data_IF_364191973104
#
_entry.id   IF_364191973104
#
_cell.length_a   1.000
_cell.length_b   1.000
_cell.length_c   1.000
_cell.angle_alpha   90.00
_cell.angle_beta   90.00
_cell.angle_gamma   90.00
#
_symmetry.space_group_name_H-M   'P 1'
#
loop_
_entity.id
_entity.type
_entity.pdbx_description
1 polymer ?
#
# COMPACT_ATOMS: atom_id res chain seq x y z
N UNK A 1 -1.41 -5.24 26.61
CA UNK A 1 -2.28 -5.74 25.24
C UNK A 1 -2.50 -3.79 24.94
N UNK A 2 -2.42 -3.46 23.56
CA UNK A 2 -2.66 -2.39 23.04
C UNK A 2 -3.65 -1.53 23.10
N UNK A 3 -3.57 -0.14 23.69
CA UNK A 3 -4.67 0.59 23.95
C UNK A 3 -5.71 0.67 22.46
N UNK A 4 -4.67 1.05 21.55
CA UNK A 4 -5.49 0.45 19.80
C UNK A 4 -6.13 -0.58 19.90
N UNK A 5 -5.83 -1.69 20.04
CA UNK A 5 -6.35 -2.74 19.65
C UNK A 5 -7.74 -2.61 20.54
N UNK A 6 -7.58 -2.21 21.77
CA UNK A 6 -8.40 -2.81 22.78
C UNK A 6 -9.41 -1.44 21.86
N UNK A 7 -9.56 -0.46 21.71
CA UNK A 7 -10.32 0.47 21.30
C UNK A 7 -11.31 -0.18 20.27
N UNK A 8 -10.04 -0.32 18.89
CA UNK A 8 -10.78 -1.05 17.79
C UNK A 8 -11.66 -2.31 18.24
N UNK A 9 -11.37 -3.14 19.03
CA UNK A 9 -12.70 -4.16 19.53
C UNK A 9 -13.58 -3.87 19.75
N UNK A 10 -13.79 -2.69 21.25
CA UNK A 10 -14.69 -2.26 20.90
C UNK A 10 -15.87 -1.72 20.22
N UNK A 11 -15.03 -0.88 19.44
CA UNK A 11 -15.82 -0.26 18.39
C UNK A 11 -16.43 -1.30 17.39
N UNK A 12 -15.53 -2.15 17.14
CA UNK A 12 -16.36 -3.61 16.20
C UNK A 12 -17.20 -4.43 17.22
N UNK A 13 -17.21 -3.99 18.35
CA UNK A 13 -18.41 -4.75 19.23
C UNK A 13 -19.91 -4.77 18.85
N UNK A 14 -20.71 -5.70 18.48
CA UNK A 14 -22.11 -5.47 18.39
C UNK A 14 -22.94 -4.59 19.81
N UNK A 15 -23.70 -3.93 19.36
CA UNK A 15 -24.46 -2.83 20.51
C UNK A 15 -25.80 -4.05 20.66
N UNK A 16 -25.77 -3.97 22.06
CA UNK A 16 -26.95 -4.75 22.81
C UNK A 16 -28.06 -3.63 23.20
N UNK A 17 -29.45 -4.52 22.56
CA UNK A 17 -30.64 -3.74 23.27
C UNK A 17 -30.61 -3.25 24.80
N UNK A 18 -31.11 -2.31 25.35
CA UNK A 18 -30.78 -1.36 26.54
C UNK A 18 -32.08 -2.75 27.06
N UNK A 19 -31.99 -3.11 28.02
CA UNK A 19 -32.89 -4.54 28.83
C UNK A 19 -32.65 -5.55 28.24
N UNK A 20 -32.04 -5.97 27.13
CA UNK A 20 -32.20 -7.52 26.53
C UNK A 20 -31.05 -8.18 26.01
N UNK A 21 -31.32 -9.56 25.90
CA UNK A 21 -30.05 -10.19 25.44
C UNK A 21 -29.71 -10.03 23.62
N UNK A 22 -30.80 -9.49 23.29
CA UNK A 22 -30.88 -9.03 21.83
C UNK A 22 -29.79 -7.95 21.38
N UNK A 23 -29.30 -8.52 20.04
CA UNK A 23 -28.68 -6.96 19.58
C UNK A 23 -29.33 -6.67 18.99
N UNK A 24 -28.85 -4.88 18.17
CA UNK A 24 -29.18 -3.75 17.69
C UNK A 24 -29.25 -4.30 16.27
N UNK A 25 -30.33 -3.55 15.68
CA UNK A 25 -30.29 -4.44 14.10
C UNK A 25 -30.72 -3.39 13.09
N UNK A 26 -29.82 -2.82 12.15
CA UNK A 26 -30.61 -1.83 11.25
C UNK A 26 -31.66 -2.45 10.45
N UNK A 27 -32.03 -0.81 9.42
CA UNK A 27 -33.77 -1.88 8.70
C UNK A 27 -33.33 -2.27 7.92
N UNK A 28 -32.13 -3.18 8.14
CA UNK A 28 -32.05 -4.55 6.48
C UNK A 28 -31.99 -5.76 7.91
N UNK A 29 -31.63 -5.44 8.87
CA UNK A 29 -31.52 -6.63 9.71
C UNK A 29 -30.18 -7.08 10.18
N UNK A 30 -29.33 -6.56 9.88
CA UNK A 30 -27.91 -6.23 10.09
C UNK A 30 -27.68 -6.11 11.50
N UNK A 31 -26.62 -6.71 12.32
CA UNK A 31 -26.57 -6.43 13.65
C UNK A 31 -25.53 -5.31 13.39
N UNK A 32 -26.39 -3.97 14.59
CA UNK A 32 -25.45 -2.87 14.14
C UNK A 32 -23.96 -2.76 15.57
N UNK A 33 -23.15 -2.32 14.91
CA UNK A 33 -21.60 -2.24 15.98
C UNK A 33 -21.83 -0.60 16.38
N UNK A 34 -21.16 -0.94 17.65
CA UNK A 34 -20.26 0.24 18.54
C UNK A 34 -20.18 1.35 17.43
N UNK A 35 -19.27 1.19 16.35
CA UNK A 35 -18.73 2.33 15.60
C UNK A 35 -20.20 2.66 14.61
N UNK A 36 -21.26 2.12 14.32
CA UNK A 36 -22.11 2.38 13.39
C UNK A 36 -23.21 3.27 14.57
N UNK A 37 -23.03 2.68 15.79
CA UNK A 37 -24.11 3.14 16.70
C UNK A 37 -23.71 4.77 17.01
N UNK A 38 -22.43 4.98 17.11
CA UNK A 38 -22.00 6.31 17.60
C UNK A 38 -22.12 7.16 15.84
N UNK A 39 -21.91 6.86 14.55
CA UNK A 39 -22.20 7.20 13.33
C UNK A 39 -23.37 7.59 13.22
N UNK A 40 -24.34 7.03 13.59
CA UNK A 40 -26.18 7.03 13.71
C UNK A 40 -26.10 8.56 14.41
N UNK A 41 -25.69 8.17 15.60
CA UNK A 41 -25.33 9.12 16.55
C UNK A 41 -25.23 10.49 16.75
N UNK A 42 -24.21 10.60 15.95
CA UNK A 42 -23.88 11.63 15.45
C UNK A 42 -24.32 12.45 14.34
N UNK A 43 -24.70 11.59 13.20
CA UNK A 43 -25.97 12.07 12.24
C UNK A 43 -27.04 12.32 12.61
N UNK A 44 -27.68 11.48 13.43
CA UNK A 44 -29.21 12.95 14.05
C UNK A 44 -29.08 13.61 14.80
N UNK A 45 -28.02 13.73 15.85
CA UNK A 45 -27.86 15.09 16.67
C UNK A 45 -27.46 16.08 15.52
N UNK A 46 -26.45 16.26 14.09
CA UNK A 46 -26.16 17.04 13.02
C UNK A 46 -27.50 16.87 12.14
N UNK A 47 -28.71 16.04 12.07
CA UNK A 47 -29.70 16.31 11.45
C UNK A 47 -30.84 17.30 12.34
N UNK A 48 -30.86 16.95 13.76
CA UNK A 48 -31.54 17.95 14.73
C UNK A 48 -31.14 19.31 15.07
N UNK A 49 -29.73 19.92 14.00
CA UNK A 49 -29.38 20.83 14.24
C UNK A 49 -27.95 21.48 15.28
N UNK A 50 -28.16 20.65 15.65
CA UNK A 50 -26.56 20.46 16.90
C UNK A 50 -25.51 20.82 15.55
N UNK A 51 -25.20 22.10 15.87
CA UNK A 51 -23.98 22.70 15.34
C UNK A 51 -22.34 21.86 15.34
N UNK A 52 -22.40 21.16 16.84
CA UNK A 52 -20.77 20.44 17.20
C UNK A 52 -20.79 19.19 16.07
N UNK A 53 -22.00 18.54 16.47
CA UNK A 53 -21.87 17.53 15.29
C UNK A 53 -22.29 17.68 13.73
N UNK A 54 -23.00 18.69 13.62
CA UNK A 54 -22.66 19.03 12.19
C UNK A 54 -21.38 19.74 11.47
N UNK A 55 -20.67 20.35 12.24
CA UNK A 55 -19.42 20.60 12.35
C UNK A 55 -18.38 19.17 12.42
N UNK A 56 -18.82 18.17 13.29
CA UNK A 56 -18.08 17.49 13.37
C UNK A 56 -17.98 16.25 12.12
N UNK A 57 -19.55 16.17 11.37
CA UNK A 57 -19.80 15.42 10.13
C UNK A 57 -19.20 16.04 8.61
N UNK A 58 -19.23 17.62 8.21
CA UNK A 58 -18.39 18.12 7.53
C UNK A 58 -16.93 18.23 7.61
N UNK A 59 -16.44 18.05 9.40
CA UNK A 59 -14.74 17.74 9.06
C UNK A 59 -14.65 16.70 8.20
N UNK A 60 -15.33 15.28 9.05
CA UNK A 60 -15.19 14.08 8.48
C UNK A 60 -15.20 13.71 6.69
N UNK A 61 -16.20 14.80 6.10
CA UNK A 61 -15.95 14.43 5.10
C UNK A 61 -15.11 15.18 3.91
N UNK A 62 -14.72 16.48 4.18
CA UNK A 62 -13.44 16.77 4.05
C UNK A 62 -12.29 16.10 4.45
N UNK A 63 -11.98 15.67 5.31
CA UNK A 63 -11.09 14.58 5.34
C UNK A 63 -10.86 13.50 4.80
N UNK A 64 -12.33 12.62 4.47
CA UNK A 64 -12.15 11.87 3.29
C UNK A 64 -11.72 12.39 2.01
N UNK A 65 -12.55 13.32 1.53
CA UNK A 65 -12.11 13.97 0.31
C UNK A 65 -10.62 14.28 0.42
N UNK A 66 -9.63 15.17 1.02
CA UNK A 66 -8.53 14.78 1.06
C UNK A 66 -7.38 13.76 0.96
N UNK A 67 -7.58 12.74 1.62
CA UNK A 67 -7.29 11.44 1.74
C UNK A 67 -8.06 11.31 0.34
N UNK A 68 -8.85 10.70 -0.17
CA UNK A 68 -9.30 10.06 -1.50
C UNK A 68 -8.57 11.02 -2.81
N UNK A 69 -8.48 12.48 -2.54
CA UNK A 69 -7.40 13.20 -4.00
C UNK A 69 -5.85 12.67 -3.19
N UNK A 70 -5.45 13.00 -2.33
CA UNK A 70 -3.99 12.01 -1.75
C UNK A 70 -3.76 10.64 -2.51
N UNK A 71 -4.57 9.89 -2.41
CA UNK A 71 -4.77 8.30 -2.55
C UNK A 71 -4.45 8.73 -4.32
N UNK A 72 -5.32 9.74 -4.91
CA UNK A 72 -5.32 9.61 -6.25
C UNK A 72 -4.44 10.65 -7.20
N UNK A 73 -3.74 10.94 -6.70
CA UNK A 73 -2.17 11.87 -6.53
C UNK A 73 -0.68 10.77 -6.83
N UNK A 74 -1.18 10.19 -5.49
CA UNK A 74 0.05 9.14 -5.34
C UNK A 74 -0.05 7.47 -6.09
N UNK A 75 -1.40 7.23 -6.42
CA UNK A 75 -1.80 6.21 -7.41
C UNK A 75 -1.53 6.71 -8.68
N UNK A 76 -1.23 8.76 -9.46
CA UNK A 76 -0.73 8.69 -10.75
C UNK A 76 0.58 8.97 -10.98
N UNK A 77 0.82 9.30 -9.17
CA UNK A 77 2.67 9.59 -9.31
C UNK A 77 3.43 8.09 -9.55
N UNK A 78 2.69 6.89 -8.82
CA UNK A 78 3.22 5.71 -9.53
C UNK A 78 3.26 5.22 -10.81
N UNK A 79 1.78 5.83 -11.31
CA UNK A 79 1.83 5.14 -12.51
C UNK A 79 2.71 5.47 -13.84
N UNK A 80 3.22 7.29 -13.24
CA UNK A 80 3.88 7.97 -14.01
C UNK A 80 5.31 7.61 -14.20
N UNK A 81 6.15 7.12 -12.44
CA UNK A 81 6.87 5.99 -12.37
C UNK A 81 7.69 4.98 -12.57
N UNK A 82 6.47 3.71 -13.15
CA UNK A 82 6.28 2.80 -13.29
C UNK A 82 6.67 2.87 -14.97
N UNK A 83 5.95 3.57 -15.65
CA UNK A 83 5.94 4.20 -16.88
C UNK A 83 7.28 4.89 -17.50
N UNK A 84 7.68 5.57 -16.80
CA UNK A 84 8.96 6.43 -16.87
C UNK A 84 10.50 4.85 -16.84
N UNK A 85 10.11 3.85 -15.57
CA UNK A 85 11.14 2.78 -14.98
C UNK A 85 11.11 1.86 -16.32
N UNK A 86 9.51 1.34 -17.03
CA UNK A 86 9.65 0.52 -18.18
C UNK A 86 10.19 1.48 -20.00
N UNK A 87 9.90 2.16 -19.88
CA UNK A 87 11.13 2.92 -20.91
C UNK A 87 12.45 2.50 -20.77
N UNK A 88 13.26 3.24 -19.21
CA UNK A 88 14.42 3.13 -19.06
C UNK A 88 15.11 1.28 -19.38
N UNK A 89 14.05 0.46 -18.79
CA UNK A 89 14.78 -0.37 -18.88
C UNK A 89 14.47 -1.41 -20.49
N UNK A 90 13.54 -0.60 -21.12
CA UNK A 90 13.15 -0.80 -22.44
C UNK A 90 14.73 -0.19 -23.35
N UNK A 91 14.89 0.96 -23.28
CA UNK A 91 15.88 1.77 -23.97
C UNK A 91 17.35 0.66 -23.26
N UNK A 92 17.24 0.17 -22.05
CA UNK A 92 18.60 -0.67 -21.89
C UNK A 92 18.21 -1.85 -22.86
N UNK A 93 17.72 -2.47 -23.15
CA UNK A 93 17.55 -3.43 -24.10
C UNK A 93 17.35 -3.59 -25.81
N UNK A 94 17.22 -2.08 -26.09
CA UNK A 94 17.43 -1.29 -26.87
C UNK A 94 19.05 -1.15 -27.48
N UNK A 95 19.51 -0.67 -26.31
CA UNK A 95 20.64 -0.56 -26.56
C UNK A 95 21.48 -1.86 -26.86
N UNK A 96 21.21 -3.02 -26.19
CA UNK A 96 22.40 -3.94 -26.42
C UNK A 96 21.48 -4.89 -27.28
N UNK A 97 20.14 -4.10 -28.17
CA UNK A 97 20.37 -4.27 -29.18
C UNK A 97 19.39 -5.79 -29.33
N UNK A 98 18.40 -6.02 -28.08
CA UNK A 98 17.68 -6.86 -27.44
C UNK A 98 16.02 -7.11 -27.45
N UNK A 99 15.96 -6.26 -27.39
CA UNK A 99 14.08 -5.43 -27.88
C UNK A 99 13.48 -6.19 -28.97
N UNK A 100 12.45 -6.58 -28.40
CA UNK A 100 11.41 -6.82 -29.52
C UNK A 100 9.75 -6.65 -29.06
N UNK A 101 8.66 -6.41 -29.44
CA UNK A 101 7.37 -5.70 -29.06
C UNK A 101 7.27 -7.17 -27.79
N UNK A 102 7.73 -8.26 -28.44
CA UNK A 102 6.93 -9.46 -27.43
C UNK A 102 7.69 -9.48 -26.29
N UNK A 103 8.44 -8.64 -25.94
CA UNK A 103 8.87 -8.69 -24.57
C UNK A 103 8.11 -7.84 -23.17
N UNK A 104 7.04 -7.33 -23.93
CA UNK A 104 6.01 -5.89 -23.22
C UNK A 104 5.65 -6.56 -21.47
N UNK A 105 5.09 -7.73 -21.83
CA UNK A 105 4.21 -8.50 -20.73
C UNK A 105 5.83 -8.27 -19.30
N UNK A 106 7.06 -9.27 -19.79
CA UNK A 106 7.50 -9.40 -18.74
C UNK A 106 8.17 -8.01 -18.61
N UNK A 107 8.49 -7.28 -19.92
CA UNK A 107 8.48 -5.61 -19.10
C UNK A 107 7.98 -4.80 -17.43
N UNK A 108 6.74 -4.88 -18.20
CA UNK A 108 5.32 -4.42 -17.24
C UNK A 108 6.03 -5.07 -15.46
N UNK A 109 6.34 -6.04 -15.93
CA UNK A 109 6.34 -6.83 -13.98
C UNK A 109 7.42 -6.18 -13.58
N UNK A 110 8.43 -5.77 -14.30
CA UNK A 110 9.89 -5.73 -14.36
C UNK A 110 9.87 -4.26 -13.74
N UNK A 111 9.66 -3.20 -14.66
CA UNK A 111 9.04 -1.90 -14.51
C UNK A 111 8.17 -1.95 -13.00
N UNK A 112 7.42 -2.70 -12.62
CA UNK A 112 6.35 -2.40 -11.42
C UNK A 112 7.46 -2.82 -10.42
N UNK A 113 8.06 -3.72 -10.19
CA UNK A 113 9.19 -4.03 -9.53
C UNK A 113 10.22 -3.15 -8.99
N UNK A 114 10.86 -2.22 -9.90
CA UNK A 114 11.78 -1.11 -10.08
C UNK A 114 11.44 -0.20 -9.53
N UNK A 115 10.16 0.36 -9.74
CA UNK A 115 8.99 1.39 -9.09
C UNK A 115 9.00 1.10 -7.62
N UNK A 116 8.92 -0.38 -7.02
CA UNK A 116 8.88 -0.87 -5.81
C UNK A 116 10.40 -0.31 -4.69
N UNK A 117 11.19 -1.01 -5.88
CA UNK A 117 12.92 -0.49 -5.42
C UNK A 117 13.14 0.89 -5.11
N UNK A 118 12.56 1.67 -6.17
CA UNK A 118 12.76 3.03 -5.97
C UNK A 118 12.15 3.82 -4.73
N UNK A 119 10.94 3.42 -4.62
CA UNK A 119 10.10 4.26 -3.59
C UNK A 119 10.82 4.10 -1.76
N UNK A 120 11.41 2.56 -2.12
CA UNK A 120 11.69 1.94 -0.65
C UNK A 120 12.92 2.51 -0.34
N UNK A 121 13.61 2.63 -1.21
CA UNK A 121 14.74 3.85 -1.57
C UNK A 121 14.89 5.42 -1.07
N UNK A 122 13.76 6.05 -2.06
CA UNK A 122 12.91 7.10 -1.18
C UNK A 122 12.76 7.04 -0.10
N UNK A 123 12.00 6.04 0.77
CA UNK A 123 12.08 6.03 1.83
C UNK A 123 12.64 5.68 3.19
N UNK A 124 14.04 5.31 2.55
CA UNK A 124 15.33 5.27 3.41
C UNK A 124 15.94 6.41 2.98
N UNK A 125 16.09 7.14 2.00
CA UNK A 125 16.04 8.85 2.23
C UNK A 125 15.92 9.48 2.60
N UNK A 126 14.44 9.74 3.45
CA UNK A 126 14.21 10.77 4.15
C UNK A 126 14.43 11.06 5.14
N UNK A 127 14.44 12.17 5.23
CA UNK A 127 14.76 12.94 6.74
C UNK A 127 14.18 12.49 7.84
N UNK A 128 15.35 12.10 9.07
CA UNK A 128 14.21 10.53 10.43
C UNK A 128 14.34 9.79 10.06
N UNK A 129 14.92 8.96 8.79
CA UNK A 129 14.80 7.94 8.64
C UNK A 129 16.01 6.60 9.65
N UNK A 130 16.22 5.92 10.56
CA UNK A 130 16.76 5.54 11.13
C UNK A 130 17.37 4.02 10.62
N UNK A 131 18.17 3.66 10.23
CA UNK A 131 18.97 2.25 9.44
C UNK A 131 18.85 1.39 10.62
N UNK A 132 18.56 1.58 11.75
CA UNK A 132 18.95 0.72 13.00
C UNK A 132 17.71 1.55 14.28
N UNK A 133 17.21 0.85 14.74
CA UNK A 133 16.58 0.51 16.23
C UNK A 133 16.70 -0.12 16.90
N UNK A 134 16.47 0.01 18.38
CA UNK A 134 16.88 -0.93 19.49
C UNK A 134 15.30 -1.24 19.90
N UNK A 135 15.26 -2.85 19.80
CA UNK A 135 14.35 -3.60 20.75
C UNK A 135 14.62 -4.12 22.25
N UNK A 136 13.76 -4.44 23.01
CA UNK A 136 13.73 -4.83 24.38
C UNK A 136 14.05 -6.20 24.05
N UNK A 137 14.82 -6.82 24.65
CA UNK A 137 14.91 -8.52 24.84
C UNK A 137 13.90 -9.04 26.21
N UNK A 138 13.64 -9.84 26.21
CA UNK A 138 12.94 -10.44 27.59
C UNK A 138 13.28 -10.27 28.73
N UNK A 139 15.32 -9.92 28.75
CA UNK A 139 15.70 -9.70 29.75
C UNK A 139 16.28 -8.38 30.32
N UNK A 140 15.29 -7.74 29.07
CA UNK A 140 15.07 -6.01 29.50
C UNK A 140 16.86 -5.44 28.84
N UNK A 141 17.23 -6.21 28.30
CA UNK A 141 18.87 -5.93 27.78
C UNK A 141 17.60 -5.45 25.74
N UNK A 142 18.85 -4.00 25.63
CA UNK A 142 18.33 -3.36 24.31
C UNK A 142 19.10 -3.69 23.33
N UNK A 143 18.69 -4.88 21.93
CA UNK A 143 19.41 -5.19 21.06
C UNK A 143 19.23 -3.84 19.65
N UNK A 144 20.30 -3.44 19.35
CA UNK A 144 20.35 -2.39 17.86
C UNK A 144 19.82 -3.95 17.06
N UNK A 145 18.46 -3.29 16.05
CA UNK A 145 17.95 -4.40 15.50
C UNK A 145 17.94 -3.24 14.02
N UNK A 146 18.32 -4.19 12.79
CA UNK A 146 18.45 -3.58 11.32
C UNK A 146 17.03 -3.00 11.11
N UNK A 147 16.71 -2.25 10.09
CA UNK A 147 15.43 -1.50 9.99
C UNK A 147 15.06 -2.67 8.93
N UNK A 148 13.90 -3.24 8.99
CA UNK A 148 13.32 -3.89 8.02
C UNK A 148 13.12 -3.84 6.65
N UNK A 149 13.00 -2.26 6.51
CA UNK A 149 13.18 -2.34 5.11
C UNK A 149 14.31 -2.47 3.92
N UNK A 150 15.24 -2.08 5.12
CA UNK A 150 16.94 -2.83 3.94
C UNK A 150 16.47 -4.28 3.70
N UNK A 151 16.57 -5.01 4.55
CA UNK A 151 15.90 -6.59 3.96
C UNK A 151 14.87 -6.78 2.82
N UNK A 152 13.90 -6.13 3.10
CA UNK A 152 12.97 -5.91 1.68
C UNK A 152 13.30 -5.13 0.68
N UNK A 153 13.91 -3.84 0.59
CA UNK A 153 15.09 -3.58 -0.71
C UNK A 153 15.97 -4.37 -1.15
N UNK A 154 16.33 -5.65 -0.15
CA UNK A 154 17.73 -6.49 -1.05
C UNK A 154 17.12 -7.15 -1.58
N UNK A 155 15.94 -7.68 -1.23
CA UNK A 155 15.29 -9.03 -1.42
C UNK A 155 14.26 -8.51 -3.06
N UNK A 156 13.89 -7.33 -2.71
CA UNK A 156 13.20 -6.92 -4.28
C UNK A 156 14.53 -6.56 -5.44
N UNK A 157 15.75 -6.22 -4.85
CA UNK A 157 16.41 -5.91 -6.13
C UNK A 157 17.05 -7.03 -6.55
N UNK A 158 17.58 -8.08 -5.90
CA UNK A 158 17.87 -9.42 -6.29
C UNK A 158 16.65 -9.72 -7.07
N UNK A 159 15.36 -10.21 -6.93
CA UNK A 159 14.32 -10.35 -7.76
C UNK A 159 13.84 -9.71 -9.15
N UNK A 160 14.55 -8.33 -8.93
CA UNK A 160 14.31 -7.53 -10.05
C UNK A 160 15.44 -8.14 -10.84
N UNK A 161 17.30 -8.09 -10.26
CA UNK A 161 17.83 -8.54 -11.22
C UNK A 161 17.91 -10.23 -11.96
N UNK A 162 17.48 -10.95 -10.61
CA UNK A 162 16.83 -11.98 -11.46
C UNK A 162 16.05 -12.37 -13.03
N UNK A 163 15.37 -11.28 -12.44
CA UNK A 163 14.18 -10.99 -13.77
C UNK A 163 14.65 -10.42 -14.80
N UNK A 164 15.43 -9.40 -14.69
CA UNK A 164 16.71 -8.52 -15.58
C UNK A 164 17.50 -9.56 -16.90
N UNK A 165 17.97 -10.39 -16.06
CA UNK A 165 18.51 -11.45 -16.66
C UNK A 165 17.49 -12.70 -17.14
N UNK A 166 16.67 -13.10 -16.99
CA UNK A 166 15.23 -14.19 -17.26
C UNK A 166 15.10 -13.16 -19.04
N UNK A 167 14.81 -12.34 -18.46
CA UNK A 167 14.31 -10.95 -20.00
C UNK A 167 15.51 -11.04 -20.82
N UNK A 168 16.80 -10.86 -20.47
CA UNK A 168 18.02 -11.10 -21.64
C UNK A 168 17.99 -12.16 -22.44
N UNK A 169 18.00 -13.43 -21.34
CA UNK A 169 18.40 -14.89 -22.22
C UNK A 169 17.14 -15.14 -22.91
N UNK A 170 15.74 -14.44 -22.63
CA UNK A 170 14.53 -14.90 -23.74
C UNK A 170 14.37 -14.03 -24.91
N UNK A 171 14.80 -12.45 -24.46
CA UNK A 171 15.46 -12.05 -25.94
C UNK A 171 16.40 -12.66 -26.77
N UNK A 172 17.53 -13.36 -26.40
CA UNK A 172 18.37 -13.88 -26.90
C UNK A 172 18.16 -14.92 -27.43
N UNK A 173 17.06 -15.67 -27.03
CA UNK A 173 16.62 -17.04 -27.64
C UNK A 173 15.71 -17.18 -28.68
N UNK A 174 14.58 -15.70 -28.28
CA UNK A 174 13.94 -15.46 -29.02
C UNK A 174 14.57 -14.85 -30.68
N UNK A 175 15.48 -13.88 -30.73
CA UNK A 175 16.62 -13.25 -31.69
C UNK A 175 17.43 -14.49 -32.50
N UNK A 176 17.58 -15.59 -31.81
CA UNK A 176 18.04 -16.87 -32.51
C UNK A 176 17.37 -17.96 -33.42
N UNK A 177 16.01 -17.89 -32.78
CA UNK A 177 14.66 -18.38 -33.51
C UNK A 177 14.78 -17.60 -34.17
N UNK A 178 14.06 -16.50 -34.39
CA UNK A 178 13.69 -15.61 -35.31
C UNK A 178 14.96 -15.26 -37.09
N UNK A 179 15.95 -16.09 -36.37
CA UNK A 179 17.69 -16.30 -37.43
C UNK A 179 17.13 -17.52 -38.18
N UNK A 180 16.43 -18.29 -37.46
CA UNK A 180 16.87 -20.28 -37.79
C UNK A 180 15.26 -19.63 -38.95
N UNK A 181 14.73 -18.97 -39.13
CA UNK A 181 13.39 -19.21 -40.17
C UNK A 181 13.54 -17.98 -41.34
N UNK A 182 14.67 -17.52 -41.10
CA UNK A 182 15.12 -16.11 -42.37
C UNK A 182 16.27 -17.69 -43.46
#
# INVERSE_FOLDING_TARGET
>A
MDLRETIIKQLAAPVKKKGTQNYMTDEEGNIVTSEAAIGMTIVGKALSGDLQAVAFVLNLQMQQQRDAQTEAEEAESRRQQTEHNRDEIRRTLEADNLWTDSLTLDLDELAQQKTFIDRLTEQMNQPGYQDTFTLPKKDGTMIPTLNPLHEYRDKAVQKFQAGMERLRAEAIKRKLQARQFK
#
